data_IF_358964140690
#
_entry.id   IF_358964140690
#
_cell.length_a   1.000
_cell.length_b   1.000
_cell.length_c   1.000
_cell.angle_alpha   90.00
_cell.angle_beta   90.00
_cell.angle_gamma   90.00
#
_symmetry.space_group_name_H-M   'P 1'
#
loop_
_entity.id
_entity.type
_entity.pdbx_description
1 polymer ?
#
# COMPACT_ATOMS: atom_id res chain seq x y z
N UNK A 1 13.25 -14.65 10.72
CA UNK A 1 14.63 -15.16 10.95
C UNK A 1 14.64 -15.24 12.45
N UNK A 2 15.40 -16.18 12.79
CA UNK A 2 15.39 -16.10 14.58
C UNK A 2 15.84 -15.16 15.49
N UNK A 3 16.61 -13.78 14.81
CA UNK A 3 16.44 -12.65 15.48
C UNK A 3 15.33 -11.36 15.64
N UNK A 4 14.17 -12.02 14.97
CA UNK A 4 12.98 -11.59 14.66
C UNK A 4 12.05 -12.12 15.98
N UNK A 5 11.56 -11.44 16.90
CA UNK A 5 10.90 -11.85 18.83
C UNK A 5 9.68 -11.56 18.07
N UNK A 6 9.21 -9.99 16.99
CA UNK A 6 7.54 -9.82 16.47
C UNK A 6 7.20 -10.49 15.29
N UNK A 7 5.93 -10.77 14.89
CA UNK A 7 5.73 -10.22 13.41
C UNK A 7 5.78 -9.05 13.31
N UNK A 8 5.52 -7.99 13.50
CA UNK A 8 6.11 -6.48 13.31
C UNK A 8 7.53 -6.58 12.92
N UNK A 9 8.37 -6.91 13.69
CA UNK A 9 9.77 -7.00 13.27
C UNK A 9 10.24 -7.71 11.83
N UNK A 10 8.68 -8.84 12.04
CA UNK A 10 9.65 -9.78 10.37
C UNK A 10 8.98 -9.45 9.00
N UNK A 11 7.94 -8.32 9.33
CA UNK A 11 7.04 -7.74 8.40
C UNK A 11 7.87 -6.18 8.08
N UNK A 12 9.16 -5.69 8.99
CA UNK A 12 9.92 -4.61 8.83
C UNK A 12 10.97 -5.03 7.80
N UNK A 13 11.23 -6.60 7.85
CA UNK A 13 12.58 -7.06 7.04
C UNK A 13 11.93 -7.34 5.96
N UNK A 14 10.75 -8.03 5.86
CA UNK A 14 10.64 -8.07 4.32
C UNK A 14 9.69 -6.84 3.85
N UNK A 15 9.47 -5.82 4.46
CA UNK A 15 9.59 -4.71 3.79
C UNK A 15 10.99 -3.80 3.28
N UNK A 16 11.74 -4.07 3.60
CA UNK A 16 13.18 -4.21 3.19
C UNK A 16 13.31 -4.77 2.17
N UNK A 17 13.18 -5.89 2.19
CA UNK A 17 13.35 -6.97 1.18
C UNK A 17 12.98 -6.47 -0.39
N UNK A 18 11.34 -6.30 -0.11
CA UNK A 18 10.22 -5.82 -0.99
C UNK A 18 11.64 -4.95 -1.50
N UNK A 19 11.81 -3.49 -0.80
CA UNK A 19 12.47 -2.12 -1.75
C UNK A 19 14.03 -2.72 -1.77
N UNK A 20 14.70 -3.31 -1.74
CA UNK A 20 15.62 -3.68 -2.13
C UNK A 20 15.24 -4.34 -3.44
N UNK A 21 14.25 -5.76 -3.64
CA UNK A 21 14.22 -6.02 -4.74
C UNK A 21 13.55 -5.27 -5.61
N UNK A 22 12.79 -4.21 -5.35
CA UNK A 22 12.70 -3.16 -6.39
C UNK A 22 13.36 -2.08 -6.77
N UNK A 23 14.36 -1.76 -5.68
CA UNK A 23 15.67 -1.20 -6.26
C UNK A 23 16.17 -1.62 -7.85
N UNK A 24 16.61 -2.95 -7.26
CA UNK A 24 17.56 -3.86 -7.94
C UNK A 24 16.79 -4.60 -9.50
N UNK A 25 15.38 -4.28 -9.81
CA UNK A 25 14.52 -4.23 -11.09
C UNK A 25 14.60 -3.60 -11.31
N UNK A 26 14.59 -2.05 -10.82
CA UNK A 26 14.33 -0.71 -11.57
C UNK A 26 15.58 -0.56 -12.43
N UNK A 27 17.05 -0.86 -11.24
CA UNK A 27 18.78 -0.16 -11.99
C UNK A 27 18.63 -1.46 -13.07
N UNK A 28 17.82 -2.85 -13.25
CA UNK A 28 17.65 -3.38 -14.53
C UNK A 28 16.64 -3.35 -15.35
N UNK A 29 15.86 -2.03 -15.76
CA UNK A 29 15.00 -1.78 -16.50
C UNK A 29 13.58 -2.31 -16.21
N UNK A 30 13.30 -3.26 -15.13
CA UNK A 30 11.97 -3.84 -15.38
C UNK A 30 11.06 -3.47 -14.30
N UNK A 31 11.11 -2.22 -13.84
CA UNK A 31 10.44 -1.79 -12.98
C UNK A 31 8.65 -1.82 -13.50
N UNK A 32 8.59 -1.84 -14.67
CA UNK A 32 7.01 -2.23 -15.08
C UNK A 32 7.00 -4.02 -14.85
N UNK A 33 7.44 -4.69 -15.36
CA UNK A 33 7.26 -6.28 -15.14
C UNK A 33 6.91 -6.84 -14.01
N UNK A 34 7.30 -6.01 -12.99
CA UNK A 34 6.83 -6.51 -11.50
C UNK A 34 6.14 -6.14 -10.36
N UNK A 35 5.44 -6.47 -9.38
CA UNK A 35 4.48 -5.59 -8.63
C UNK A 35 4.71 -6.99 -7.70
N UNK A 36 4.56 -6.63 -6.25
CA UNK A 36 4.04 -7.51 -4.78
C UNK A 36 2.34 -7.18 -4.52
N UNK A 37 1.84 -8.49 -4.99
CA UNK A 37 0.64 -8.23 -4.06
C UNK A 37 0.43 -8.09 -2.90
N UNK A 38 1.34 -8.64 -2.14
CA UNK A 38 1.42 -8.69 -0.87
C UNK A 38 2.74 -9.44 -0.54
N UNK A 39 3.30 -9.01 0.79
CA UNK A 39 4.50 -10.03 1.19
C UNK A 39 4.46 -9.85 2.72
N UNK A 40 3.78 -10.34 3.80
CA UNK A 40 3.25 -10.09 5.38
C UNK A 40 3.62 -12.01 5.66
N UNK A 41 3.64 -11.55 7.12
CA UNK A 41 3.92 -12.88 7.42
C UNK A 41 2.34 -12.71 8.40
N UNK A 42 1.42 -11.54 8.09
CA UNK A 42 -0.09 -11.69 8.55
C UNK A 42 -1.00 -11.56 7.94
N UNK A 43 -0.57 -11.05 6.25
CA UNK A 43 -1.64 -10.73 5.36
C UNK A 43 -1.27 -11.37 3.82
N UNK A 44 -2.09 -11.55 3.50
CA UNK A 44 -2.27 -12.46 2.06
C UNK A 44 -3.30 -11.87 0.86
N UNK A 45 -2.86 -11.39 -0.35
CA UNK A 45 -3.86 -10.72 -1.23
C UNK A 45 -3.86 -11.47 -2.38
N UNK A 46 -4.96 -12.34 -2.75
CA UNK A 46 -5.71 -12.76 -3.60
C UNK A 46 -6.62 -12.19 -4.64
N UNK A 47 -5.95 -11.36 -5.74
CA UNK A 47 -6.42 -10.57 -6.91
C UNK A 47 -6.42 -11.03 -8.35
N UNK A 48 -6.99 -10.69 -8.91
CA UNK A 48 -7.52 -10.81 -10.30
C UNK A 48 -8.04 -10.09 -11.03
N UNK A 49 -8.14 -10.26 -12.25
CA UNK A 49 -8.51 -9.37 -13.72
C UNK A 49 -10.18 -9.93 -13.98
N UNK A 50 -10.43 -10.49 -12.87
CA UNK A 50 -11.97 -11.53 -13.26
C UNK A 50 -13.27 -10.53 -12.22
N UNK A 51 -14.06 -11.62 -12.49
CA UNK A 51 -15.64 -10.96 -11.83
C UNK A 51 -15.21 -11.18 -10.63
N UNK A 52 -15.81 -10.72 -9.83
CA UNK A 52 -15.78 -11.45 -8.43
C UNK A 52 -16.56 -13.20 -7.99
N UNK A 53 -17.54 -13.26 -8.60
CA UNK A 53 -17.83 -14.48 -8.81
C UNK A 53 -16.93 -15.71 -9.24
N UNK A 54 -15.95 -15.41 -10.07
CA UNK A 54 -14.63 -16.27 -10.84
C UNK A 54 -13.35 -16.56 -10.13
N UNK A 55 -13.15 -15.07 -8.85
CA UNK A 55 -12.48 -15.36 -8.15
C UNK A 55 -11.91 -17.19 -7.37
N UNK A 56 -13.02 -17.48 -7.10
CA UNK A 56 -12.59 -18.93 -6.40
C UNK A 56 -12.14 -19.99 -7.41
N UNK A 57 -13.02 -19.51 -8.69
CA UNK A 57 -12.58 -20.17 -10.02
C UNK A 57 -10.79 -20.66 -10.20
N UNK A 58 -10.82 -19.19 -10.21
CA UNK A 58 -9.05 -18.72 -10.69
C UNK A 58 -7.98 -19.19 -9.39
N UNK A 59 -8.42 -18.82 -8.18
CA UNK A 59 -7.73 -19.30 -7.07
C UNK A 59 -8.31 -20.72 -6.45
N UNK A 60 -8.03 -21.92 -6.65
CA UNK A 60 -8.66 -23.09 -6.16
C UNK A 60 -8.65 -22.71 -4.58
N UNK A 61 -7.02 -22.05 -4.24
CA UNK A 61 -6.78 -22.37 -2.31
C UNK A 61 -8.02 -21.43 -2.21
N UNK A 62 -8.89 -20.99 -2.45
CA UNK A 62 -10.08 -20.21 -1.94
C UNK A 62 -10.74 -20.99 -1.75
N UNK A 63 -11.06 -22.28 -1.69
CA UNK A 63 -11.95 -23.07 -1.44
C UNK A 63 -11.32 -24.30 -0.89
N UNK A 64 -10.06 -24.42 -0.29
CA UNK A 64 -9.78 -25.33 0.33
C UNK A 64 -10.03 -24.96 1.79
N UNK A 65 -10.92 -26.22 2.61
CA UNK A 65 -11.15 -25.47 4.32
C UNK A 65 -9.87 -25.34 5.49
N UNK A 66 -8.50 -25.30 4.66
CA UNK A 66 -7.80 -25.19 5.66
C UNK A 66 -7.00 -23.78 5.30
N UNK A 67 -8.16 -22.86 4.13
CA UNK A 67 -7.77 -21.73 3.92
C UNK A 67 -8.95 -20.38 4.74
N UNK A 68 -8.18 -20.92 6.16
CA UNK A 68 -8.92 -19.93 7.55
C UNK A 68 -8.27 -18.95 7.87
N UNK A 69 -9.52 -17.70 7.95
CA UNK A 69 -9.02 -16.55 8.27
C UNK A 69 -9.79 -15.82 9.14
N UNK A 70 -9.51 -14.81 10.16
CA UNK A 70 -10.09 -13.53 11.28
C UNK A 70 -10.95 -13.37 10.29
N UNK A 71 -10.49 -12.31 9.65
CA UNK A 71 -10.76 -11.33 8.61
C UNK A 71 -10.46 -11.11 7.28
N UNK A 72 -11.54 -10.38 6.32
CA UNK A 72 -11.32 -10.78 4.92
C UNK A 72 -11.73 -9.37 4.32
N UNK A 73 -11.18 -9.06 3.47
CA UNK A 73 -11.03 -7.44 2.51
C UNK A 73 -11.32 -7.60 1.46
N UNK A 74 -12.58 -7.10 0.88
CA UNK A 74 -12.63 -7.67 -1.03
C UNK A 74 -13.28 -6.21 -1.58
N UNK A 75 -12.59 -5.99 -2.70
CA UNK A 75 -12.85 -5.06 -3.37
C UNK A 75 -13.35 -5.31 -5.06
N UNK A 76 -14.11 -4.70 -5.52
CA UNK A 76 -14.32 -4.67 -6.90
C UNK A 76 -14.11 -3.49 -7.54
N UNK A 77 -13.14 -3.27 -8.74
CA UNK A 77 -12.55 -1.89 -9.54
C UNK A 77 -13.80 -2.06 -10.28
N UNK A 78 -14.57 -0.67 -10.42
CA UNK A 78 -14.56 0.06 -12.02
C UNK A 78 -13.67 0.81 -12.18
N UNK A 79 -13.62 0.56 -13.46
CA UNK A 79 -12.27 1.50 -14.04
C UNK A 79 -13.13 2.27 -15.35
N UNK A 80 -13.00 3.60 -15.64
CA UNK A 80 -12.86 4.05 -16.85
C UNK A 80 -12.33 4.17 -17.78
N UNK A 81 -10.96 3.58 -17.80
CA UNK A 81 -9.61 2.95 -18.89
C UNK A 81 -10.47 1.63 -19.02
N UNK A 82 -10.24 1.68 -20.42
CA UNK A 82 -10.61 -0.02 -21.42
C UNK A 82 -9.26 -0.64 -21.27
N UNK A 83 -7.87 -0.30 -20.78
CA UNK A 83 -6.56 -1.15 -20.50
C UNK A 83 -6.99 -2.04 -19.04
N UNK A 84 -6.61 -2.88 -18.72
CA UNK A 84 -6.39 -3.46 -17.09
C UNK A 84 -5.01 -3.87 -17.16
N UNK A 85 -4.98 -3.31 -16.01
CA UNK A 85 -3.53 -4.12 -15.45
C UNK A 85 -3.79 -4.73 -14.18
N UNK A 86 -2.49 -5.68 -14.12
CA UNK A 86 -2.75 -6.20 -12.44
C UNK A 86 -2.60 -6.06 -11.38
N UNK A 87 -1.46 -4.76 -11.26
CA UNK A 87 -0.89 -4.12 -10.41
C UNK A 87 -2.18 -2.95 -9.82
N UNK A 88 -2.98 -2.69 -10.58
CA UNK A 88 -3.83 -1.91 -10.20
C UNK A 88 -5.15 -2.49 -9.86
N UNK A 89 -5.62 -4.25 -10.05
CA UNK A 89 -6.74 -4.66 -8.97
C UNK A 89 -6.33 -4.70 -7.86
N UNK A 90 -7.33 -4.03 -6.79
CA UNK A 90 -7.28 -4.35 -5.57
C UNK A 90 -7.84 -5.16 -4.93
N UNK A 91 -7.80 -6.30 -3.69
CA UNK A 91 -7.03 -4.90 -2.24
C UNK A 91 -5.60 -4.33 -2.68
N UNK A 92 -5.27 -3.57 -2.11
CA UNK A 92 -3.83 -2.90 -2.10
C UNK A 92 -3.07 -4.15 -1.28
N UNK A 93 -2.05 -3.33 -0.18
CA UNK A 93 -1.06 -4.29 0.58
C UNK A 93 -2.38 -4.10 2.19
N UNK A 94 -2.62 -2.64 2.50
CA UNK A 94 -2.82 -2.79 3.77
C UNK A 94 -4.49 -2.09 3.62
N UNK A 95 -4.52 -1.91 2.60
CA UNK A 95 -6.21 -0.80 1.84
C UNK A 95 -7.19 -1.08 1.11
N UNK A 96 -8.28 -1.09 0.70
CA UNK A 96 -9.15 -0.97 -0.31
C UNK A 96 -9.83 0.07 -0.24
N UNK A 97 -9.32 0.99 -1.47
CA UNK A 97 -9.89 2.46 -1.36
C UNK A 97 -11.30 2.44 -2.80
N UNK A 98 -12.31 2.90 -2.23
CA UNK A 98 -13.66 3.10 -3.49
C UNK A 98 -13.40 4.85 -3.31
N UNK A 99 -13.62 5.20 -4.49
CA UNK A 99 -13.01 6.66 -4.82
C UNK A 99 -12.07 7.09 -5.77
N UNK A 100 -11.89 8.40 -6.02
CA UNK A 100 -10.76 8.78 -6.50
C UNK A 100 -9.84 9.96 -5.48
N UNK A 101 -8.61 9.93 -5.63
CA UNK A 101 -8.02 11.00 -4.67
C UNK A 101 -7.54 12.33 -5.58
N UNK A 102 -8.18 13.25 -5.53
CA UNK A 102 -8.18 14.81 -6.54
C UNK A 102 -6.99 15.36 -6.29
N UNK A 103 -6.54 15.29 -4.91
CA UNK A 103 -5.04 15.58 -4.36
C UNK A 103 -3.83 14.85 -5.31
N UNK A 104 -3.98 13.65 -5.73
CA UNK A 104 -2.93 12.86 -6.30
C UNK A 104 -1.62 13.45 -6.77
N UNK A 105 -2.01 14.66 -7.79
CA UNK A 105 -0.40 15.12 -8.18
C UNK A 105 0.57 15.59 -7.32
N UNK A 106 -0.19 16.49 -6.14
CA UNK A 106 0.31 17.18 -5.36
C UNK A 106 0.78 16.34 -4.24
N UNK A 107 0.06 14.97 -3.80
CA UNK A 107 0.14 14.04 -2.86
C UNK A 107 1.69 13.44 -3.29
N UNK A 108 2.23 12.65 -4.47
CA UNK A 108 3.20 12.03 -5.08
C UNK A 108 4.07 13.05 -4.62
N UNK A 109 3.93 14.71 -5.34
CA UNK A 109 5.19 15.12 -5.43
C UNK A 109 5.71 15.42 -3.69
N UNK A 110 5.10 15.77 -3.13
CA UNK A 110 5.16 15.62 -1.89
C UNK A 110 5.24 14.30 -1.15
N UNK A 111 5.29 13.13 -1.28
CA UNK A 111 5.32 11.53 -0.82
C UNK A 111 6.95 11.79 -1.39
N UNK A 112 7.53 12.17 -2.94
CA UNK A 112 8.90 12.16 -2.96
C UNK A 112 9.90 12.61 -2.09
N UNK A 113 9.20 14.10 -1.61
CA UNK A 113 10.19 14.79 -0.89
C UNK A 113 10.22 14.22 0.23
N UNK A 114 9.67 13.23 0.98
CA UNK A 114 9.86 12.50 2.19
C UNK A 114 10.21 11.78 2.50
N UNK A 115 11.05 10.88 1.01
CA UNK A 115 11.47 9.83 0.67
C UNK A 115 12.92 9.98 1.96
N UNK A 116 13.90 11.09 2.10
CA UNK A 116 14.84 11.17 3.21
C UNK A 116 14.96 10.91 4.28
N UNK A 117 13.29 11.66 4.52
CA UNK A 117 13.23 11.61 6.28
C UNK A 117 12.44 10.55 6.89
N UNK A 118 11.53 9.81 5.68
CA UNK A 118 11.64 8.39 5.74
C UNK A 118 12.52 6.92 5.45
N UNK A 119 13.81 7.96 5.80
CA UNK A 119 15.64 6.84 5.47
C UNK A 119 15.19 5.94 3.96
N UNK A 120 14.88 6.69 2.99
CA UNK A 120 14.04 5.80 1.92
C UNK A 120 15.24 6.30 0.68
N UNK A 121 15.85 5.92 0.09
CA UNK A 121 16.86 6.62 -0.97
C UNK A 121 15.93 7.11 -2.22
N UNK A 122 16.21 8.00 -2.93
CA UNK A 122 15.35 8.81 -3.89
C UNK A 122 14.73 7.73 -4.78
N UNK A 123 13.89 7.94 -4.92
CA UNK A 123 12.31 7.17 -5.91
C UNK A 123 12.38 6.33 -5.93
N UNK A 124 12.09 5.19 -4.21
CA UNK A 124 12.02 4.26 -3.61
C UNK A 124 10.70 4.16 -3.34
N UNK A 125 9.96 5.48 -2.76
CA UNK A 125 8.99 5.18 -2.32
C UNK A 125 7.61 5.29 -3.53
N UNK A 126 8.04 5.84 -4.09
CA UNK A 126 6.51 4.94 -4.77
C UNK A 126 7.09 4.07 -6.04
N UNK A 127 6.59 2.78 -6.04
CA UNK A 127 6.77 1.53 -7.17
C UNK A 127 6.96 1.97 -8.68
N UNK A 128 6.42 2.82 -9.05
CA UNK A 128 6.49 3.50 -10.94
C UNK A 128 5.43 4.21 -11.12
N UNK A 129 5.70 5.28 -11.92
CA UNK A 129 4.99 5.82 -12.83
C UNK A 129 3.50 5.29 -13.94
N UNK A 130 2.43 5.50 -13.61
CA UNK A 130 1.73 5.42 -13.91
C UNK A 130 0.92 4.36 -12.59
N UNK A 131 1.29 4.23 -11.38
CA UNK A 131 0.41 3.39 -10.19
C UNK A 131 -0.50 4.12 -10.38
N UNK A 132 -2.04 3.56 -9.93
CA UNK A 132 -3.34 4.39 -9.34
C UNK A 132 -3.02 4.92 -8.08
N UNK A 133 -4.27 6.12 -8.33
CA UNK A 133 -4.16 7.27 -7.29
C UNK A 133 -3.75 5.98 -5.62
N UNK A 134 -5.01 5.12 -5.26
CA UNK A 134 -4.91 4.36 -4.73
C UNK A 134 -3.88 3.25 -4.01
N UNK A 135 -3.04 2.62 -5.27
CA UNK A 135 -1.61 1.95 -5.27
C UNK A 135 -0.65 3.27 -4.70
N UNK A 136 -0.92 4.44 -4.87
CA UNK A 136 0.01 5.26 -3.98
C UNK A 136 -0.10 5.75 -2.49
N UNK A 137 -1.36 5.82 -2.29
CA UNK A 137 -1.40 5.97 -0.97
C UNK A 137 -1.29 4.68 -0.17
N UNK A 138 -1.18 3.62 -1.17
CA UNK A 138 -1.13 2.41 0.13
C UNK A 138 0.49 2.09 -0.19
N UNK A 139 1.38 2.75 -1.03
CA UNK A 139 2.62 2.87 -0.56
C UNK A 139 3.53 3.67 0.48
N UNK A 140 2.26 4.62 0.26
CA UNK A 140 2.58 5.38 1.75
C UNK A 140 2.38 5.19 3.08
N UNK A 141 1.36 4.57 2.91
CA UNK A 141 0.92 4.11 4.40
C UNK A 141 1.63 3.26 4.57
N UNK A 142 2.07 2.24 3.70
CA UNK A 142 3.62 0.89 4.36
C UNK A 142 4.69 1.59 4.28
N UNK A 143 5.17 2.42 3.83
CA UNK A 143 6.43 3.50 4.34
C UNK A 143 5.80 3.92 5.64
N UNK A 144 5.13 4.53 5.86
CA UNK A 144 5.02 5.15 7.44
C UNK A 144 4.46 4.13 8.48
N UNK A 145 3.93 3.21 8.13
CA UNK A 145 3.92 2.30 8.95
C UNK A 145 5.16 1.19 9.27
N UNK A 146 5.83 1.33 8.39
CA UNK A 146 7.32 0.38 8.83
C UNK A 146 8.54 1.59 8.69
N UNK A 147 8.53 2.39 8.13
CA UNK A 147 10.10 3.22 8.21
C UNK A 147 9.46 4.34 9.58
N UNK A 148 8.24 4.89 9.66
CA UNK A 148 8.02 5.91 10.88
C UNK A 148 7.93 5.32 12.18
N UNK A 149 7.85 6.28 13.37
CA UNK A 149 7.62 6.11 15.05
C UNK A 149 6.05 5.73 15.24
N UNK A 150 5.35 6.00 14.13
CA UNK A 150 3.65 5.68 14.49
C UNK A 150 3.53 4.32 14.59
N UNK A 151 2.22 4.16 15.98
CA UNK A 151 2.54 2.94 16.23
C UNK A 151 1.61 2.04 15.61
N UNK A 152 0.62 2.39 15.18
CA UNK A 152 -0.81 1.98 14.48
C UNK A 152 -1.20 2.41 13.02
N UNK A 153 -2.03 1.33 12.65
CA UNK A 153 -1.97 2.25 10.70
C UNK A 153 -3.57 2.59 10.85
N UNK A 154 -4.49 2.84 11.84
CA UNK A 154 -5.36 4.16 12.32
C UNK A 154 -4.94 5.31 12.39
N UNK A 155 -3.47 5.08 13.19
CA UNK A 155 -3.39 7.08 13.25
C UNK A 155 -2.20 7.30 11.66
N UNK A 156 -1.88 6.20 10.73
CA UNK A 156 -1.52 6.86 10.06
C UNK A 156 -2.28 7.48 8.88
N UNK A 157 -4.25 6.72 8.80
CA UNK A 157 -4.77 6.81 7.91
C UNK A 157 -5.50 8.17 8.51
N UNK A 158 -5.64 8.23 9.52
CA UNK A 158 -5.97 9.77 10.39
C UNK A 158 -5.36 10.82 10.01
N UNK A 159 -4.13 10.44 9.72
CA UNK A 159 -2.98 11.42 9.44
C UNK A 159 -3.28 12.12 8.10
N UNK A 160 -3.32 10.61 7.40
CA UNK A 160 -3.57 11.02 6.09
C UNK A 160 -4.77 11.46 5.40
N UNK A 161 -5.65 11.14 5.73
CA UNK A 161 -7.58 11.09 5.81
C UNK A 161 -8.01 12.40 6.60
N UNK A 162 -7.20 13.17 7.46
CA UNK A 162 -7.80 13.09 8.27
C UNK A 162 -10.02 13.62 8.41
N UNK A 163 -10.73 14.12 9.25
CA UNK A 163 -11.52 14.78 8.57
C UNK A 163 -11.73 16.10 8.59
N UNK A 164 -12.96 16.59 7.89
CA UNK A 164 -13.24 17.70 7.20
C UNK A 164 -12.93 18.93 8.61
N UNK A 165 -13.35 18.63 9.81
CA UNK A 165 -13.21 19.14 11.20
C UNK A 165 -12.25 19.17 12.15
N UNK A 166 -11.11 19.73 11.71
CA UNK A 166 -9.72 19.43 12.88
C UNK A 166 -9.62 20.13 14.24
N UNK A 167 -10.65 20.14 14.45
CA UNK A 167 -10.54 21.04 15.65
C UNK A 167 -10.23 20.15 17.14
N UNK A 168 -9.47 19.31 16.61
CA UNK A 168 -8.30 18.93 17.90
C UNK A 168 -7.08 19.47 17.36
N UNK A 169 -6.01 19.31 18.82
CA UNK A 169 -4.67 19.66 18.82
C UNK A 169 -3.70 18.52 18.26
N UNK A 170 -4.24 16.92 17.79
CA UNK A 170 -4.16 16.30 17.25
C UNK A 170 -3.78 16.27 15.57
N UNK A 171 -5.05 17.06 15.04
CA UNK A 171 -4.82 17.49 13.25
C UNK A 171 -4.16 18.21 13.44
N UNK A 172 -4.17 19.54 13.97
CA UNK A 172 -3.78 20.63 14.16
C UNK A 172 -2.12 20.71 14.22
N UNK A 173 -1.77 19.51 14.52
CA UNK A 173 -0.40 19.55 15.06
C UNK A 173 0.06 18.29 13.64
N UNK A 174 -0.43 17.53 13.24
CA UNK A 174 -0.46 16.72 12.44
C UNK A 174 -0.37 17.00 10.95
N UNK A 175 -1.54 18.03 10.62
CA UNK A 175 -1.33 19.05 9.46
C UNK A 175 -0.23 19.90 9.24
N UNK A 176 0.07 20.28 10.29
CA UNK A 176 1.58 20.90 9.77
C UNK A 176 3.21 19.91 9.25
N UNK A 177 2.32 18.61 9.42
CA UNK A 177 3.24 18.02 9.03
C UNK A 177 3.19 17.15 7.69
N UNK A 178 1.58 16.35 7.83
CA UNK A 178 1.30 15.56 6.26
C UNK A 178 0.23 16.58 5.56
N UNK A 179 0.49 16.81 4.50
CA UNK A 179 -1.20 17.19 3.23
C UNK A 179 -1.92 16.20 3.45
N UNK A 180 -2.98 16.41 3.30
CA UNK A 180 -4.42 15.86 3.16
C UNK A 180 -4.11 14.83 1.75
N UNK A 181 -4.98 13.39 1.94
CA UNK A 181 -5.01 12.95 0.64
C UNK A 181 -6.53 12.65 0.39
N UNK A 182 -6.84 13.84 -0.17
CA UNK A 182 -8.55 14.36 -0.46
C UNK A 182 -8.56 14.00 -1.81
#
# INVERSE_FOLDING_TARGET
PRFCSTRTSFDKLLYRAKQDVRRRHKEAGLHRAFFFTSLSADTVVYKALATGADLSRFYPELRDPRFLTRFAMFHRRFSTNTQSSWDKAQPCRILCHNGEINTIGGNRTWARSRELALGLPPEELLTHEGISDSGSLNEVVEALRYKSSIPFVEDVLAILIPPARRDSEYYEFWGRAMEPWD
#
